data_IF_035402343476
#
_entry.id   IF_035402343476
#
_cell.length_a   1.000
_cell.length_b   1.000
_cell.length_c   1.000
_cell.angle_alpha   90.00
_cell.angle_beta   90.00
_cell.angle_gamma   90.00
#
_symmetry.space_group_name_H-M   'P 1'
#
loop_
_entity.id
_entity.type
_entity.pdbx_description
1 polymer ?
#
# COMPACT_ATOMS: atom_id res chain seq x y z
N UNK A 1 11.85 -40.26 -14.62
CA UNK A 1 12.21 -40.06 -13.51
C UNK A 1 11.56 -38.74 -13.13
N UNK A 2 10.15 -39.32 -11.95
CA UNK A 2 9.04 -38.45 -11.70
C UNK A 2 9.49 -37.40 -10.69
N UNK A 3 9.73 -36.17 -10.88
CA UNK A 3 9.91 -35.32 -10.66
C UNK A 3 8.85 -34.74 -10.06
N UNK A 4 8.34 -35.34 -8.64
CA UNK A 4 6.86 -34.78 -8.13
C UNK A 4 7.75 -33.61 -7.30
N UNK A 5 7.34 -32.25 -7.61
CA UNK A 5 7.76 -31.17 -7.42
C UNK A 5 6.31 -30.62 -7.38
N UNK A 6 5.24 -30.63 -8.07
CA UNK A 6 3.77 -30.19 -8.06
C UNK A 6 2.51 -30.79 -7.51
N UNK A 7 3.10 -30.75 -5.87
CA UNK A 7 2.16 -30.99 -4.64
C UNK A 7 2.34 -30.37 -3.70
N UNK A 8 2.57 -29.55 -3.34
CA UNK A 8 1.97 -28.79 -1.76
C UNK A 8 1.39 -27.76 -2.14
N UNK A 9 0.43 -27.51 -3.07
CA UNK A 9 -0.85 -26.36 -3.12
C UNK A 9 -1.34 -26.91 -1.98
N UNK A 10 -0.88 -26.21 -0.70
CA UNK A 10 -1.30 -26.10 0.64
C UNK A 10 -3.15 -25.75 0.16
N UNK A 11 -4.35 -26.77 0.34
CA UNK A 11 -5.56 -26.12 0.35
C UNK A 11 -5.88 -25.65 1.65
N UNK A 12 -5.56 -24.73 1.49
CA UNK A 12 -5.62 -23.18 2.63
C UNK A 12 -7.09 -23.21 2.68
N UNK A 13 -8.02 -23.43 3.15
CA UNK A 13 -9.20 -22.94 4.04
C UNK A 13 -8.41 -21.80 4.90
N UNK A 14 -8.80 -20.72 4.02
CA UNK A 14 -8.55 -19.65 4.06
C UNK A 14 -9.02 -18.70 5.72
N UNK A 15 -9.08 -19.43 6.78
CA UNK A 15 -10.60 -19.21 7.39
C UNK A 15 -9.60 -17.09 7.75
N UNK A 16 -11.20 -16.66 7.98
CA UNK A 16 -10.87 -15.35 7.76
C UNK A 16 -9.47 -14.33 9.02
N UNK A 17 -9.36 -14.99 9.82
CA UNK A 17 -8.03 -14.70 11.13
C UNK A 17 -6.94 -15.11 9.93
N UNK A 18 -6.83 -15.97 8.92
CA UNK A 18 -5.69 -16.15 8.51
C UNK A 18 -5.52 -15.16 7.16
N UNK A 19 -6.88 -14.59 6.84
CA UNK A 19 -6.90 -13.68 5.54
C UNK A 19 -6.00 -12.05 6.44
N UNK A 20 -6.78 -11.60 7.12
CA UNK A 20 -6.51 -10.22 8.11
C UNK A 20 -5.13 -10.13 8.46
N UNK A 21 -5.07 -11.25 9.01
CA UNK A 21 -3.32 -11.30 9.61
C UNK A 21 -1.86 -11.29 8.25
N UNK A 22 -2.66 -11.55 7.34
CA UNK A 22 -1.74 -11.87 6.13
C UNK A 22 -1.94 -10.26 5.17
N UNK A 23 -2.98 -10.03 5.59
CA UNK A 23 -3.46 -8.52 4.44
C UNK A 23 -2.72 -7.58 5.45
N UNK A 24 -3.02 -7.66 6.68
CA UNK A 24 -2.43 -6.55 7.99
C UNK A 24 -0.60 -6.65 8.25
N UNK A 25 -0.46 -7.52 7.80
CA UNK A 25 1.11 -7.69 8.30
C UNK A 25 1.82 -7.14 6.88
N UNK A 26 1.43 -7.48 5.91
CA UNK A 26 2.06 -7.06 4.45
C UNK A 26 1.41 -5.28 3.98
N UNK A 27 0.35 -5.48 4.24
CA UNK A 27 0.18 -3.43 4.52
C UNK A 27 0.66 -2.50 5.66
N UNK A 28 1.08 -3.11 6.82
CA UNK A 28 1.71 -2.80 7.49
C UNK A 28 3.18 -2.34 7.18
N UNK A 29 3.97 -3.75 7.49
CA UNK A 29 5.20 -3.31 6.53
C UNK A 29 5.64 -2.63 5.25
N UNK A 30 4.71 -2.73 4.69
CA UNK A 30 4.76 -1.86 3.00
C UNK A 30 4.67 -0.42 3.78
N UNK A 31 3.86 0.32 4.56
CA UNK A 31 3.33 1.30 5.18
C UNK A 31 4.53 2.23 5.83
N UNK A 32 5.24 1.24 6.83
CA UNK A 32 6.17 1.44 7.58
C UNK A 32 7.34 2.75 7.14
N UNK A 33 7.40 3.71 7.86
CA UNK A 33 8.19 4.80 7.63
C UNK A 33 7.50 5.57 6.47
N UNK A 34 6.17 5.48 5.96
CA UNK A 34 5.98 6.52 4.72
C UNK A 34 5.89 7.93 5.70
N UNK A 35 6.16 8.75 4.58
CA UNK A 35 5.97 10.02 4.57
C UNK A 35 4.41 10.85 5.60
N UNK A 36 3.40 9.73 5.12
CA UNK A 36 1.96 10.21 6.17
C UNK A 36 2.25 9.89 7.50
N UNK A 37 2.94 9.09 7.61
CA UNK A 37 3.52 8.78 9.23
C UNK A 37 3.89 10.00 10.24
N UNK A 38 4.98 10.33 9.24
CA UNK A 38 5.81 11.56 9.58
C UNK A 38 5.51 12.60 9.79
N UNK A 39 4.38 13.05 8.65
CA UNK A 39 3.57 13.90 8.49
C UNK A 39 2.25 13.99 10.30
N UNK A 40 2.01 12.59 10.18
CA UNK A 40 0.91 12.72 11.22
C UNK A 40 1.63 12.96 12.91
N UNK A 41 3.36 12.14 12.78
CA UNK A 41 3.33 12.17 14.13
C UNK A 41 4.10 14.18 14.21
N UNK A 42 4.36 14.74 13.57
CA UNK A 42 4.70 16.32 13.54
C UNK A 42 3.81 16.87 14.00
N UNK A 43 2.33 16.49 13.21
CA UNK A 43 0.69 17.03 12.88
C UNK A 43 0.37 16.84 14.24
N UNK A 44 0.38 16.14 15.34
CA UNK A 44 0.46 15.46 17.06
C UNK A 44 0.98 15.73 17.88
N UNK A 45 2.79 16.20 17.13
CA UNK A 45 4.04 17.00 17.98
C UNK A 45 2.93 18.62 18.01
N UNK A 46 2.77 19.61 17.02
CA UNK A 46 2.68 20.36 17.06
C UNK A 46 1.28 20.79 17.70
N UNK A 47 0.19 19.85 17.63
CA UNK A 47 -1.52 20.04 17.69
C UNK A 47 -1.46 20.13 19.85
N UNK A 48 -0.38 19.28 20.12
CA UNK A 48 -0.30 18.84 21.48
C UNK A 48 -1.70 18.08 21.90
N UNK A 49 -2.27 16.83 21.08
CA UNK A 49 -3.52 16.56 21.02
C UNK A 49 -3.25 15.23 20.31
N UNK A 50 -2.72 14.08 20.93
CA UNK A 50 -1.82 12.91 20.07
C UNK A 50 -3.07 12.49 19.51
N UNK A 51 -4.23 12.02 20.70
CA UNK A 51 -5.34 11.49 20.36
C UNK A 51 -6.22 11.68 19.37
N UNK A 52 -6.51 13.32 19.45
CA UNK A 52 -7.43 13.53 17.87
C UNK A 52 -6.60 13.28 16.75
N UNK A 53 -5.03 13.64 16.77
CA UNK A 53 -4.45 13.39 15.65
C UNK A 53 -4.43 12.27 15.39
N UNK A 54 -4.45 10.71 16.30
CA UNK A 54 -4.34 9.28 16.13
C UNK A 54 -5.51 8.79 15.45
N UNK A 55 -6.69 9.42 15.77
CA UNK A 55 -8.31 9.13 15.57
C UNK A 55 -8.43 9.94 13.92
N UNK A 56 -8.15 10.82 13.63
CA UNK A 56 -7.96 11.36 12.73
C UNK A 56 -7.31 10.84 11.53
N UNK A 57 -6.23 10.78 11.82
CA UNK A 57 -5.12 9.97 10.42
C UNK A 57 -5.44 8.08 10.59
N UNK A 58 -5.85 7.72 11.68
CA UNK A 58 -6.79 6.41 11.48
C UNK A 58 -8.12 6.51 10.78
N UNK A 59 -8.86 7.22 10.67
CA UNK A 59 -9.96 7.01 10.12
C UNK A 59 -10.00 7.60 8.39
N UNK A 60 -8.28 8.87 8.25
CA UNK A 60 -8.08 9.12 7.25
C UNK A 60 -7.34 7.81 6.46
N UNK A 61 -6.82 6.67 7.04
CA UNK A 61 -5.80 6.03 6.15
C UNK A 61 -6.92 5.00 5.75
N UNK A 62 -8.07 4.50 6.97
CA UNK A 62 -9.23 3.35 6.79
C UNK A 62 -9.69 3.46 5.40
N UNK A 63 -10.42 5.31 5.22
CA UNK A 63 -10.94 5.36 4.13
C UNK A 63 -10.32 5.78 3.04
N UNK A 64 -9.39 5.84 3.23
CA UNK A 64 -8.59 5.99 1.67
C UNK A 64 -7.98 4.48 1.55
N UNK A 65 -7.55 3.22 2.33
CA UNK A 65 -7.75 1.85 2.36
C UNK A 65 -9.00 1.67 0.98
N UNK A 66 -10.05 1.63 2.19
CA UNK A 66 -11.01 1.50 1.47
C UNK A 66 -11.31 1.56 0.24
N UNK A 67 -11.53 2.59 -0.01
CA UNK A 67 -11.78 3.46 -1.44
C UNK A 67 -10.43 2.58 -2.16
N UNK A 68 -9.26 2.52 -2.10
CA UNK A 68 -8.26 2.13 -2.30
C UNK A 68 -8.56 0.77 -2.91
N UNK A 69 -9.05 -0.23 -2.27
CA UNK A 69 -9.59 -1.74 -1.84
C UNK A 69 -10.37 -1.65 -3.21
N UNK A 70 -11.69 -0.98 -3.19
CA UNK A 70 -12.83 -0.77 -4.35
C UNK A 70 -12.52 -0.34 -5.39
N UNK A 71 -11.99 0.70 -6.07
CA UNK A 71 -11.17 0.78 -7.05
C UNK A 71 -10.25 -0.58 -7.76
N UNK A 72 -9.72 -0.55 -6.40
CA UNK A 72 -8.59 -2.04 -7.09
C UNK A 72 -9.65 -3.51 -7.88
N UNK A 73 -10.42 -3.78 -6.90
CA UNK A 73 -11.37 -4.76 -6.79
C UNK A 73 -12.24 -4.75 -8.60
N UNK A 74 -12.62 -3.46 -8.57
CA UNK A 74 -13.28 -3.04 -10.05
C UNK A 74 -12.46 -2.88 -10.61
N UNK A 75 -11.14 -2.87 -11.10
CA UNK A 75 -10.27 -2.54 -11.93
C UNK A 75 -9.88 -3.82 -12.29
N UNK A 76 -9.39 -5.01 -11.26
CA UNK A 76 -9.03 -6.67 -11.35
C UNK A 76 -10.24 -7.19 -12.15
N UNK A 77 -11.54 -7.24 -11.46
CA UNK A 77 -12.13 -7.50 -12.81
C UNK A 77 -12.44 -6.82 -14.42
N UNK A 78 -11.65 -5.78 -15.08
CA UNK A 78 -11.48 -5.35 -15.94
C UNK A 78 -10.39 -5.84 -16.92
N UNK A 79 -9.17 -5.72 -15.80
CA UNK A 79 -8.15 -5.40 -16.82
C UNK A 79 -7.31 -6.99 -15.96
N UNK A 80 -5.91 -7.66 -16.78
CA UNK A 80 -5.44 -8.52 -16.86
C UNK A 80 -4.46 -8.29 -16.00
N UNK A 81 -3.71 -8.92 -14.91
CA UNK A 81 -3.09 -8.43 -13.77
C UNK A 81 -1.55 -7.90 -14.55
N UNK A 82 -0.97 -8.83 -15.70
CA UNK A 82 0.05 -8.06 -16.26
C UNK A 82 0.17 -6.91 -17.08
N UNK A 83 -0.91 -6.19 -17.38
CA UNK A 83 -1.20 -4.98 -17.82
C UNK A 83 -1.30 -4.12 -16.43
N UNK A 84 -1.90 -4.66 -15.53
CA UNK A 84 -1.93 -3.86 -14.30
C UNK A 84 -0.55 -3.17 -13.59
N UNK A 85 0.20 -4.38 -13.44
CA UNK A 85 1.79 -4.25 -13.02
C UNK A 85 2.12 -3.46 -13.80
N UNK A 86 2.11 -3.21 -15.40
CA UNK A 86 2.97 -2.95 -16.39
C UNK A 86 2.71 -1.32 -16.33
N UNK A 87 1.41 -0.66 -16.10
CA UNK A 87 0.55 0.68 -15.91
C UNK A 87 1.61 0.65 -14.13
N UNK A 88 1.11 0.70 -14.10
CA UNK A 88 1.45 1.41 -11.97
C UNK A 88 2.76 1.13 -12.42
N UNK A 89 4.11 0.27 -12.69
CA UNK A 89 5.30 0.22 -12.89
C UNK A 89 5.67 2.05 -13.30
N UNK A 90 4.88 1.56 -14.96
CA UNK A 90 5.21 3.31 -15.68
C UNK A 90 4.92 4.04 -15.05
N UNK A 91 4.10 4.37 -14.34
CA UNK A 91 3.18 5.80 -13.58
C UNK A 91 4.67 5.89 -12.82
N UNK A 92 4.49 4.97 -11.60
CA UNK A 92 5.47 4.89 -10.89
C UNK A 92 6.90 5.30 -11.34
N UNK A 93 7.65 5.27 -12.70
CA UNK A 93 8.86 5.30 -13.06
C UNK A 93 8.60 6.96 -13.46
N UNK A 94 7.36 7.41 -14.17
CA UNK A 94 7.72 8.64 -14.32
C UNK A 94 7.38 9.62 -13.16
N UNK A 95 6.35 9.31 -12.35
CA UNK A 95 6.49 10.24 -11.07
C UNK A 95 8.10 10.48 -10.43
N UNK A 96 8.20 8.95 -10.48
CA UNK A 96 10.27 9.18 -9.88
C UNK A 96 10.77 10.34 -10.59
N UNK A 97 11.06 10.10 -12.13
CA UNK A 97 11.82 11.12 -12.91
C UNK A 97 11.30 12.28 -12.61
N UNK A 98 9.83 12.64 -12.53
CA UNK A 98 9.20 13.81 -12.26
C UNK A 98 9.51 14.44 -11.06
N UNK A 99 10.47 13.87 -9.86
CA UNK A 99 10.78 14.13 -8.90
C UNK A 99 11.51 14.81 -8.83
N UNK A 100 12.62 13.51 -9.37
CA UNK A 100 14.21 13.89 -9.56
C UNK A 100 14.79 14.78 -10.29
N UNK A 101 14.00 15.18 -11.27
CA UNK A 101 13.97 16.88 -12.03
C UNK A 101 13.64 17.54 -11.09
N UNK A 102 12.63 17.77 -10.31
CA UNK A 102 11.84 18.80 -9.37
C UNK A 102 12.92 19.28 -8.32
N UNK A 103 14.14 17.65 -7.86
CA UNK A 103 14.68 18.26 -6.94
C UNK A 103 16.10 19.08 -7.77
N UNK A 104 16.28 18.12 -8.74
CA UNK A 104 17.87 19.25 -9.39
C UNK A 104 17.21 20.57 -9.65
N UNK A 105 16.12 20.83 -10.34
CA UNK A 105 16.14 22.41 -10.76
C UNK A 105 15.61 23.31 -9.54
N UNK A 106 15.98 22.86 -8.42
CA UNK A 106 16.11 24.51 -7.31
C UNK A 106 17.57 24.25 -6.72
N UNK A 107 18.64 23.43 -7.49
CA UNK A 107 19.45 23.60 -6.95
C UNK A 107 20.74 23.88 -8.05
N UNK A 108 20.22 24.20 -8.83
CA UNK A 108 21.01 25.10 -10.34
C UNK A 108 20.23 26.43 -10.11
#
# INVERSE_FOLDING_TARGET
MNINLEKEGKNVEKNFSSIFITTFTTIFIAELGDKTQIATLMLSAESGKPIIVFIGSSIALISSSLVGVLIGKWLSNKISPNKFAFFTGLLMMIISIFLAYDILKPVF
#
